data_IF_144467531706
#
_entry.id   IF_144467531706
#
_cell.length_a   1.000
_cell.length_b   1.000
_cell.length_c   1.000
_cell.angle_alpha   90.00
_cell.angle_beta   90.00
_cell.angle_gamma   90.00
#
_symmetry.space_group_name_H-M   'P 1'
#
loop_
_entity.id
_entity.type
_entity.pdbx_description
1 polymer ?
#
# COMPACT_ATOMS: atom_id res chain seq x y z
N UNK A 1 13.34 -17.20 -3.71
CA UNK A 1 13.35 -17.37 -2.95
C UNK A 1 14.50 -16.28 -2.63
N UNK A 2 14.26 -15.15 -2.30
CA UNK A 2 15.38 -13.69 -1.87
C UNK A 2 15.14 -13.91 -0.52
N UNK A 3 17.12 -13.80 -0.16
CA UNK A 3 17.17 -14.16 0.98
C UNK A 3 16.90 -12.78 2.14
N UNK A 4 16.34 -13.33 3.00
CA UNK A 4 16.12 -11.96 4.50
C UNK A 4 17.71 -11.74 4.70
N UNK A 5 18.02 -10.89 4.88
CA UNK A 5 19.19 -10.40 5.74
C UNK A 5 19.23 -9.68 7.30
N UNK A 6 20.03 -10.35 8.24
CA UNK A 6 19.53 -10.19 9.20
C UNK A 6 19.74 -9.05 9.87
N UNK A 7 19.62 -8.32 10.92
CA UNK A 7 19.48 -6.97 11.30
C UNK A 7 20.31 -6.00 11.73
N UNK A 8 20.80 -5.36 10.64
CA UNK A 8 21.69 -3.96 10.83
C UNK A 8 20.95 -2.55 10.76
N UNK A 9 21.73 -1.76 11.19
CA UNK A 9 21.16 -0.61 12.04
C UNK A 9 19.96 -0.05 11.63
N UNK A 10 18.87 -0.19 12.41
CA UNK A 10 17.65 0.93 12.07
C UNK A 10 17.04 1.12 10.37
N UNK A 11 17.29 -0.20 9.69
CA UNK A 11 16.17 -0.07 8.50
C UNK A 11 14.85 0.11 8.88
N UNK A 12 14.55 1.25 8.75
CA UNK A 12 13.24 1.91 8.12
C UNK A 12 12.84 1.22 6.86
N UNK A 13 12.59 0.13 7.12
CA UNK A 13 11.50 -0.20 5.97
C UNK A 13 10.90 0.67 5.05
N UNK A 14 11.13 1.23 4.31
CA UNK A 14 10.45 2.06 3.64
C UNK A 14 9.57 0.95 2.24
N UNK A 15 8.12 0.36 2.65
CA UNK A 15 7.58 0.27 1.82
C UNK A 15 6.75 0.98 1.25
N UNK A 16 6.24 0.99 0.34
CA UNK A 16 4.98 1.73 -0.59
C UNK A 16 4.27 1.44 -1.48
N UNK A 17 2.95 1.58 -1.75
CA UNK A 17 1.88 0.77 -2.23
C UNK A 17 1.64 1.79 -3.54
N UNK A 18 1.84 0.42 -4.52
CA UNK A 18 1.80 1.01 -6.05
C UNK A 18 0.32 0.71 -6.28
N UNK A 19 -0.15 1.34 -7.64
CA UNK A 19 -1.65 0.85 -8.42
C UNK A 19 -1.28 0.86 -9.82
N UNK A 20 -1.72 0.61 -10.58
CA UNK A 20 -1.88 0.28 -12.20
C UNK A 20 -3.54 0.03 -12.96
N UNK A 21 -3.85 0.71 -13.88
CA UNK A 21 -5.02 0.22 -14.58
C UNK A 21 -4.79 0.00 -15.60
N UNK A 22 -6.29 -1.05 -16.11
CA UNK A 22 -6.05 -1.36 -17.65
C UNK A 22 -7.55 -1.46 -18.02
N UNK A 23 -7.56 -1.11 -19.16
CA UNK A 23 -9.19 -1.55 -19.75
C UNK A 23 -9.12 -2.92 -20.23
N UNK A 24 -8.68 -3.63 -20.10
CA UNK A 24 -8.76 -4.92 -20.23
C UNK A 24 -8.12 -5.72 -19.37
N UNK A 25 -8.97 -7.00 -18.86
CA UNK A 25 -8.76 -8.06 -17.74
C UNK A 25 -6.84 -8.68 -18.27
N UNK A 26 -6.56 -8.44 -19.24
CA UNK A 26 -5.51 -8.99 -19.74
C UNK A 26 -4.19 -8.27 -19.91
N UNK A 27 -4.22 -7.06 -19.82
CA UNK A 27 -3.84 -5.60 -19.62
C UNK A 27 -3.55 -4.88 -21.40
N UNK A 28 -2.56 -4.09 -21.31
CA UNK A 28 -1.91 -3.98 -20.78
C UNK A 28 -1.97 -3.30 -19.42
N UNK A 29 -1.34 -2.76 -17.61
CA UNK A 29 -1.39 -2.86 -16.82
C UNK A 29 -0.51 -1.89 -16.77
N UNK A 30 -1.59 0.15 -16.84
CA UNK A 30 -0.38 1.22 -16.92
C UNK A 30 -0.23 1.62 -15.56
N UNK A 31 1.11 1.72 -14.98
CA UNK A 31 1.28 2.21 -13.75
C UNK A 31 1.07 3.81 -13.48
N UNK A 32 0.09 3.78 -12.20
CA UNK A 32 -0.07 4.97 -11.49
C UNK A 32 1.59 6.21 -11.91
N UNK A 33 1.37 7.45 -11.95
CA UNK A 33 2.30 8.29 -11.63
C UNK A 33 2.34 8.83 -10.29
N UNK A 34 1.83 8.27 -9.58
CA UNK A 34 1.84 8.52 -7.92
C UNK A 34 1.97 7.32 -7.19
N UNK A 35 2.30 7.08 -6.14
CA UNK A 35 1.99 5.81 -5.31
C UNK A 35 0.74 5.60 -4.84
N UNK A 36 -0.17 4.71 -4.41
CA UNK A 36 -1.87 5.23 -3.55
C UNK A 36 -1.24 5.03 -2.28
N UNK A 37 -0.12 4.56 -1.34
CA UNK A 37 -0.01 4.97 -0.04
C UNK A 37 1.53 4.86 0.54
N UNK A 38 2.14 6.02 0.83
CA UNK A 38 3.37 5.82 1.00
C UNK A 38 3.64 6.10 2.75
N UNK A 39 4.52 6.16 3.18
CA UNK A 39 5.20 5.97 4.49
C UNK A 39 5.20 7.45 5.15
N UNK A 40 4.55 8.07 6.22
CA UNK A 40 3.79 9.53 6.34
C UNK A 40 2.37 9.26 6.26
N UNK A 41 1.59 8.69 5.26
CA UNK A 41 0.55 9.03 4.39
C UNK A 41 -0.32 8.51 5.99
N UNK A 42 -1.68 9.46 6.44
CA UNK A 42 -2.15 8.82 7.64
C UNK A 42 -2.01 8.57 9.01
N UNK A 43 -0.30 8.81 9.16
CA UNK A 43 0.89 8.61 10.32
C UNK A 43 1.45 7.09 10.01
N UNK A 44 0.88 6.54 9.02
CA UNK A 44 1.79 4.98 9.04
C UNK A 44 2.98 4.78 8.52
N UNK A 45 3.81 3.91 8.74
CA UNK A 45 5.15 4.00 8.14
C UNK A 45 4.90 2.36 7.52
N UNK A 46 5.38 2.05 6.39
CA UNK A 46 5.86 0.85 5.79
C UNK A 46 4.28 0.26 5.29
N UNK A 47 3.42 0.88 4.88
CA UNK A 47 2.34 0.28 4.12
C UNK A 47 2.55 -0.70 2.98
N UNK A 48 1.94 -1.75 3.41
CA UNK A 48 1.79 -2.73 2.35
C UNK A 48 0.74 -3.87 2.59
N UNK A 49 0.59 -4.40 1.70
CA UNK A 49 -0.59 -5.81 1.79
C UNK A 49 -1.99 -5.36 1.65
N UNK A 50 -2.09 -4.37 0.30
CA UNK A 50 -3.40 -3.87 0.45
C UNK A 50 -4.30 -4.97 -0.10
N UNK A 51 -5.78 -4.43 -0.20
CA UNK A 51 -6.57 -5.28 -0.88
C UNK A 51 -7.91 -4.25 -0.63
N UNK A 52 -8.80 -4.76 -1.63
CA UNK A 52 -10.23 -3.64 -1.52
C UNK A 52 -11.54 -4.45 -1.01
N UNK A 53 -11.98 -4.31 0.09
CA UNK A 53 -13.13 -4.81 -0.02
C UNK A 53 -14.28 -4.81 -1.69
N UNK A 54 -14.86 -6.09 -2.02
CA UNK A 54 -15.75 -6.08 -2.97
C UNK A 54 -16.84 -4.65 -3.30
N UNK A 55 -16.82 -4.36 -4.39
CA UNK A 55 -17.90 -3.45 -4.45
C UNK A 55 -16.84 -2.43 -4.67
N UNK A 56 -16.03 -1.99 -3.61
CA UNK A 56 -14.89 -1.14 -3.81
C UNK A 56 -15.27 -0.30 -2.39
N UNK A 57 -14.71 1.28 -2.49
CA UNK A 57 -15.11 2.07 -1.03
C UNK A 57 -14.51 1.82 -0.11
N UNK A 58 -13.64 0.72 0.14
CA UNK A 58 -12.61 0.34 1.64
C UNK A 58 -11.42 -0.43 0.79
N UNK A 59 -10.46 0.15 0.83
CA UNK A 59 -8.83 -0.21 1.27
C UNK A 59 -8.63 -0.77 2.63
N UNK A 60 -8.03 -2.28 2.74
CA UNK A 60 -7.23 -2.68 3.95
C UNK A 60 -6.20 -2.79 3.53
N UNK A 61 -5.01 -2.59 4.75
CA UNK A 61 -3.80 -3.00 4.12
C UNK A 61 -3.35 -3.09 5.51
N UNK A 62 -1.76 -3.52 5.42
CA UNK A 62 -0.89 -3.70 6.78
C UNK A 62 0.08 -2.48 6.95
N UNK A 63 0.11 -2.15 7.97
CA UNK A 63 1.76 -1.17 8.05
C UNK A 63 1.66 -0.88 9.73
N UNK A 64 3.14 -0.10 10.28
CA UNK A 64 3.92 -0.42 11.58
C UNK A 64 2.61 0.31 12.48
N UNK A 65 2.55 -0.19 13.65
CA UNK A 65 1.69 0.15 14.75
C UNK A 65 2.42 0.76 16.32
N UNK A 66 3.47 -0.22 16.23
CA UNK A 66 4.65 -0.30 17.59
C UNK A 66 6.17 0.45 17.25
N UNK A 67 6.63 0.80 18.05
CA UNK A 67 7.81 1.07 18.08
C UNK A 67 9.11 0.19 17.76
N UNK A 68 8.54 -1.42 18.13
CA UNK A 68 9.35 -2.14 17.76
C UNK A 68 9.73 -2.31 16.44
N UNK A 69 9.27 -1.62 15.47
CA UNK A 69 9.34 -1.76 13.93
C UNK A 69 9.31 -3.15 12.96
N UNK A 70 8.87 -3.97 14.27
CA UNK A 70 7.99 -5.57 13.10
C UNK A 70 6.72 -5.54 13.09
N UNK A 71 6.35 -5.31 14.25
CA UNK A 71 4.88 -5.31 14.23
C UNK A 71 3.93 -4.60 13.26
N UNK A 72 2.97 -5.22 12.84
CA UNK A 72 2.27 -4.94 11.66
C UNK A 72 0.88 -5.17 11.95
N UNK A 73 -0.19 -4.10 12.04
CA UNK A 73 -1.27 -3.70 12.61
C UNK A 73 -2.15 -3.39 10.82
N UNK A 74 -3.34 -4.19 10.81
CA UNK A 74 -4.34 -3.44 10.05
C UNK A 74 -5.22 -2.00 10.35
N UNK A 75 -5.38 -1.73 9.01
CA UNK A 75 -5.37 -0.20 8.70
C UNK A 75 -6.88 -0.55 7.55
N UNK A 76 -7.58 0.53 7.84
CA UNK A 76 -8.82 0.81 6.72
C UNK A 76 -8.80 1.96 6.06
N UNK A 77 -8.70 2.20 5.19
CA UNK A 77 -9.45 4.16 4.32
C UNK A 77 -9.76 3.45 3.14
N UNK A 78 -10.93 4.97 3.00
CA UNK A 78 -11.98 5.26 2.43
C UNK A 78 -10.87 5.40 0.72
N UNK A 79 -11.63 4.82 -0.41
CA UNK A 79 -11.42 5.14 -1.80
C UNK A 79 -12.33 5.00 -2.64
N UNK A 80 -12.10 5.66 -3.70
CA UNK A 80 -13.06 6.23 -4.93
C UNK A 80 -11.80 5.80 -5.99
N UNK A 81 -12.99 5.35 -7.03
CA UNK A 81 -12.28 5.79 -9.13
C UNK A 81 -12.77 7.15 -9.46
N UNK A 82 -12.17 7.68 -10.16
CA UNK A 82 -12.60 8.78 -10.42
C UNK A 82 -11.44 9.32 -11.89
N UNK A 83 -11.83 9.03 -12.87
CA UNK A 83 -10.80 9.99 -13.89
C UNK A 83 -9.83 8.77 -14.02
N UNK A 84 -9.58 7.85 -14.31
CA UNK A 84 -8.90 6.64 -14.30
C UNK A 84 -8.07 6.65 -12.57
N UNK A 85 -8.27 7.39 -12.40
CA UNK A 85 -7.15 7.11 -10.99
C UNK A 85 -7.65 6.46 -9.77
N UNK A 86 -7.05 6.24 -8.94
CA UNK A 86 -7.64 5.76 -7.48
C UNK A 86 -7.54 6.70 -6.29
N UNK A 87 -8.58 7.15 -5.60
CA UNK A 87 -8.24 8.21 -5.11
C UNK A 87 -8.65 7.91 -3.11
N UNK A 88 -7.60 7.58 -2.64
CA UNK A 88 -7.57 7.59 -1.15
C UNK A 88 -8.30 8.76 -0.86
N UNK A 89 -9.46 8.33 0.33
CA UNK A 89 -10.44 9.63 1.16
C UNK A 89 -10.05 9.20 2.63
#
# INVERSE_FOLDING_TARGET
MFPCHGPGPSLVFMDDVSYATSSSLGGPYIKSSRPLLVTGDYGVTAPGGTASVDGGGHLVFHARCESDGLSRCMFQVGWKFENREVLVT
#
